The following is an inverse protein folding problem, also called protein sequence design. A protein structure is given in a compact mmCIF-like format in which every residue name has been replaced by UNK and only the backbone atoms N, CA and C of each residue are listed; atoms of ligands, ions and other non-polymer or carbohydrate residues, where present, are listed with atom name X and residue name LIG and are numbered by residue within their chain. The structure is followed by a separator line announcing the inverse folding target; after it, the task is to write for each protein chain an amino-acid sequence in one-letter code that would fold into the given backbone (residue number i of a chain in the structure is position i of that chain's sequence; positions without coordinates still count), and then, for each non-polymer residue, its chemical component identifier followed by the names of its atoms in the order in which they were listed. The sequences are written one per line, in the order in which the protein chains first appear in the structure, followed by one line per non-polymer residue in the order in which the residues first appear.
data_IF_955703948379
#
_entry.id   IF_955703948379
#
_cell.length_a   1.000
_cell.length_b   1.000
_cell.length_c   1.000
_cell.angle_alpha   90.00
_cell.angle_beta   90.00
_cell.angle_gamma   90.00
#
_symmetry.space_group_name_H-M   'P 1'
#
loop_
_entity.id
_entity.type
_entity.pdbx_description
1 polymer ?
#
# COMPACT_ATOMS: atom_id res chain seq x y z
N UNK A 1 6.04 -0.86 -14.81
CA UNK A 1 4.67 -1.09 -14.89
C UNK A 1 4.26 0.26 -13.67
N UNK A 2 3.53 0.78 -13.84
CA UNK A 2 3.09 1.72 -12.78
C UNK A 2 2.33 1.26 -11.48
N UNK A 3 2.45 1.41 -10.57
CA UNK A 3 2.26 0.94 -9.51
C UNK A 3 1.34 2.30 -8.15
N UNK A 4 0.83 2.08 -7.56
CA UNK A 4 -0.17 3.23 -6.90
C UNK A 4 0.31 2.38 -5.50
N UNK A 5 1.03 3.25 -4.36
CA UNK A 5 1.32 2.80 -2.89
C UNK A 5 0.02 3.11 -2.37
N UNK A 6 -0.73 2.34 -1.54
CA UNK A 6 -1.30 2.76 -0.47
C UNK A 6 -0.91 1.97 0.81
N UNK A 7 -1.09 3.09 1.77
CA UNK A 7 -0.58 2.37 3.19
C UNK A 7 -1.58 2.54 3.76
N UNK A 8 -1.78 1.49 4.86
CA UNK A 8 -2.66 1.59 5.52
C UNK A 8 -3.24 2.65 6.84
N UNK A 9 -4.11 2.65 7.03
CA UNK A 9 -4.23 4.37 8.41
C UNK A 9 -3.89 3.83 9.61
N UNK A 10 -3.56 3.76 10.52
CA UNK A 10 -3.30 3.53 11.92
C UNK A 10 -4.58 3.49 12.40
N UNK A 11 -5.56 4.60 12.27
CA UNK A 11 -7.00 3.93 12.63
C UNK A 11 -7.90 3.04 12.41
N UNK A 12 -7.34 2.52 11.48
CA UNK A 12 -8.06 1.15 10.74
C UNK A 12 -6.93 -0.28 11.58
N UNK A 13 -6.45 0.13 11.65
CA UNK A 13 -5.20 -1.12 13.03
C UNK A 13 -5.93 -0.95 14.00
N UNK A 14 -6.58 -0.13 14.58
CA UNK A 14 -7.60 -0.72 16.31
C UNK A 14 -8.94 -0.75 16.08
N UNK A 15 -9.75 -0.72 14.59
CA UNK A 15 -11.18 -1.24 14.50
C UNK A 15 -11.26 -2.39 13.94
N UNK A 16 -10.77 -3.18 13.21
CA UNK A 16 -10.81 -4.24 12.62
C UNK A 16 -9.83 -5.75 12.44
N UNK A 17 -9.92 -6.41 13.49
CA UNK A 17 -9.15 -7.69 13.51
C UNK A 17 -9.64 -8.46 12.77
N UNK A 18 -8.61 -8.32 11.29
CA UNK A 18 -9.31 -9.66 10.65
C UNK A 18 -9.89 -9.31 9.79
N UNK A 19 -9.94 -8.26 9.10
CA UNK A 19 -11.14 -7.59 8.00
C UNK A 19 -9.76 -7.52 7.03
N UNK A 20 -9.93 -7.98 5.45
CA UNK A 20 -9.23 -7.47 4.36
C UNK A 20 -9.82 -6.41 3.59
N UNK A 21 -8.99 -5.27 3.13
CA UNK A 21 -9.45 -3.94 2.91
C UNK A 21 -10.05 -4.20 1.55
N UNK A 22 -11.33 -3.47 1.67
CA UNK A 22 -11.86 -3.22 0.12
C UNK A 22 -11.10 -2.66 -1.15
N UNK A 23 -11.35 -3.41 -2.34
CA UNK A 23 -10.21 -3.39 -2.87
C UNK A 23 -11.61 -1.84 -4.15
N UNK A 24 -12.16 -1.67 -3.78
CA UNK A 24 -13.26 -1.00 -4.50
C UNK A 24 -13.30 0.53 -3.58
N UNK A 25 -13.09 0.41 -2.54
CA UNK A 25 -12.83 1.63 -1.70
C UNK A 25 -11.16 1.34 -0.34
N UNK A 26 -10.08 1.59 -1.18
CA UNK A 26 -9.43 1.50 -0.58
C UNK A 26 -9.00 2.68 0.02
N UNK A 27 -9.71 4.06 -0.15
CA UNK A 27 -9.30 5.26 0.32
C UNK A 27 -9.89 5.07 1.70
N UNK A 28 -10.94 4.40 1.80
CA UNK A 28 -11.84 4.60 3.56
C UNK A 28 -10.26 3.86 5.13
N UNK A 29 -9.44 2.48 3.77
CA UNK A 29 -8.89 1.83 4.51
C UNK A 29 -7.59 2.25 4.64
N UNK A 30 -7.20 2.83 3.80
CA UNK A 30 -5.85 3.15 3.04
C UNK A 30 -5.44 5.02 2.79
N UNK A 31 -4.36 5.40 2.71
CA UNK A 31 -4.02 6.88 2.09
C UNK A 31 -3.30 6.20 0.97
N UNK A 32 -3.02 6.90 -0.22
CA UNK A 32 -2.50 6.97 -1.54
C UNK A 32 -1.04 7.86 -1.27
N UNK A 33 -0.10 7.01 -0.97
CA UNK A 33 1.10 7.56 -0.55
C UNK A 33 2.18 8.45 -1.69
N UNK A 34 1.72 7.65 -2.99
CA UNK A 34 2.67 8.17 -4.31
C UNK A 34 2.25 6.96 -5.35
N UNK A 35 2.53 7.26 -6.51
CA UNK A 35 2.82 6.26 -7.38
C UNK A 35 4.16 5.97 -7.61
N UNK A 36 4.60 4.85 -8.65
CA UNK A 36 6.25 4.47 -8.92
C UNK A 36 6.13 3.71 -9.81
N UNK A 37 7.43 3.75 -11.00
CA UNK A 37 7.28 3.32 -11.91
C UNK A 37 8.00 1.72 -10.90
N UNK A 38 8.11 0.55 -11.41
CA UNK A 38 8.09 -0.53 -11.24
C UNK A 38 8.15 -1.86 -11.72
N UNK A 39 9.40 -2.82 -12.16
CA UNK A 39 8.92 -3.98 -13.07
C UNK A 39 8.08 -4.86 -12.68
N UNK A 40 8.18 -5.22 -10.98
CA UNK A 40 6.94 -6.02 -10.39
C UNK A 40 6.94 -5.54 -9.25
N UNK A 41 5.57 -6.07 -8.38
CA UNK A 41 5.39 -5.91 -7.24
C UNK A 41 6.76 -6.26 -5.90
N UNK A 42 7.98 -7.22 -6.32
CA UNK A 42 8.58 -7.20 -5.39
C UNK A 42 9.66 -6.42 -5.66
N UNK A 43 10.15 -5.51 -7.02
CA UNK A 43 10.93 -4.31 -7.08
C UNK A 43 10.01 -2.99 -6.33
N UNK A 44 8.81 -3.42 -6.57
CA UNK A 44 7.84 -1.74 -5.71
C UNK A 44 8.56 -2.14 -4.38
N UNK A 45 8.24 -2.98 -4.09
CA UNK A 45 8.28 -2.91 -1.99
C UNK A 45 9.36 -2.51 -2.31
N UNK A 46 10.82 -3.43 -2.80
CA UNK A 46 12.06 -3.07 -2.55
C UNK A 46 12.61 -1.16 -2.81
N UNK A 47 12.00 -0.72 -3.80
CA UNK A 47 12.13 0.68 -3.63
C UNK A 47 11.09 1.46 -2.70
N UNK A 48 10.39 0.67 -1.79
CA UNK A 48 9.29 1.83 -0.98
C UNK A 48 10.04 1.46 0.80
N UNK A 49 11.35 0.71 0.57
CA UNK A 49 11.86 0.36 1.99
C UNK A 49 12.41 1.97 2.20
N UNK A 50 12.28 2.18 3.46
CA UNK A 50 12.98 3.71 3.82
C UNK A 50 14.68 3.48 3.53
N UNK A 51 15.40 3.17 3.56
CA UNK A 51 16.46 2.79 3.41
C UNK A 51 16.96 3.25 1.49
N UNK A 52 16.27 3.12 1.26
CA UNK A 52 16.48 3.12 -0.33
C UNK A 52 15.09 4.49 -0.95
N UNK A 53 13.92 4.70 -0.31
CA UNK A 53 13.27 5.94 -0.85
C UNK A 53 13.47 7.23 0.02
N UNK A 54 14.14 6.72 1.71
CA UNK A 54 14.22 7.72 2.28
C UNK A 54 15.98 7.82 2.84
N UNK A 55 16.82 7.71 2.33
CA UNK A 55 18.00 7.14 3.20
C UNK A 55 18.39 8.16 4.30
N UNK A 56 17.58 9.25 4.25
CA UNK A 56 18.14 10.28 5.14
C UNK A 56 17.03 11.10 5.73
N UNK A 57 15.87 9.77 5.91
CA UNK A 57 14.29 10.56 6.25
C UNK A 57 13.51 11.73 5.91
N UNK A 58 13.93 11.49 4.89
CA UNK A 58 12.85 12.86 3.90
C UNK A 58 11.40 12.01 3.87
N UNK A 59 11.63 11.11 3.54
CA UNK A 59 10.00 10.29 3.91
C UNK A 59 9.14 10.86 5.58
N UNK A 60 9.98 10.77 6.17
CA UNK A 60 8.97 10.96 7.51
C UNK A 60 8.58 12.05 7.95
N UNK A 61 8.48 13.46 7.05
CA UNK A 61 7.92 14.40 7.36
C UNK A 61 6.56 14.75 6.07
N UNK A 62 6.76 13.33 4.79
CA UNK A 62 5.67 13.64 4.08
C UNK A 62 4.32 12.39 4.86
N UNK A 63 5.22 11.70 5.27
CA UNK A 63 4.59 10.30 6.09
C UNK A 63 3.47 10.80 7.22
N UNK A 64 4.29 11.96 7.69
CA UNK A 64 3.90 12.53 8.95
C UNK A 64 2.92 13.33 8.92
N UNK A 65 2.62 14.04 7.93
CA UNK A 65 2.08 14.88 7.44
C UNK A 65 0.78 14.42 6.96
N UNK A 66 0.85 13.53 6.44
CA UNK A 66 -0.26 12.48 5.94
C UNK A 66 -1.17 11.54 7.26
N UNK A 67 -0.32 11.60 8.23
CA UNK A 67 -0.67 10.85 9.16
C UNK A 67 -0.29 9.32 9.70
N UNK A 68 0.28 8.78 8.66
CA UNK A 68 1.29 7.52 8.29
C UNK A 68 2.34 7.17 9.35
N UNK A 69 2.12 5.90 10.14
CA UNK A 69 2.97 5.96 10.99
C UNK A 69 3.98 4.66 11.21
N UNK A 70 4.44 4.55 9.71
CA UNK A 70 5.43 3.55 8.96
C UNK A 70 6.03 4.08 7.32
N UNK A 71 7.54 3.97 7.49
CA UNK A 71 8.01 4.50 6.56
C UNK A 71 8.00 3.85 5.61
N UNK A 72 8.24 2.44 5.79
CA UNK A 72 8.60 0.94 4.85
C UNK A 72 6.99 0.36 4.93
N UNK A 73 7.08 -0.15 3.38
CA UNK A 73 5.82 -1.24 3.30
C UNK A 73 5.67 -2.23 3.93
N UNK A 74 4.88 -2.25 4.21
CA UNK A 74 4.51 -3.74 5.72
C UNK A 74 3.04 -4.18 5.22
N UNK A 75 2.96 -5.31 5.83
CA UNK A 75 1.80 -6.26 6.07
C UNK A 75 0.79 -5.55 6.48
N UNK A 76 -0.39 -5.51 5.11
CA UNK A 76 -1.42 -4.87 5.85
C UNK A 76 -1.47 -3.48 4.59
N UNK A 77 -0.33 -2.89 3.62
CA UNK A 77 -0.32 -2.27 2.72
C UNK A 77 -0.32 -2.60 1.66
N UNK A 78 -1.19 -1.68 0.57
CA UNK A 78 -1.71 -2.43 -0.64
C UNK A 78 -1.02 -1.49 -1.86
N UNK A 79 -0.67 -2.69 -3.01
CA UNK A 79 -0.21 -1.86 -4.05
C UNK A 79 -1.10 -1.72 -5.34
N UNK A 80 -1.42 -1.22 -5.98
CA UNK A 80 -2.73 -1.23 -7.23
C UNK A 80 -1.80 -1.02 -8.58
N UNK A 81 -1.71 -2.07 -9.36
CA UNK A 81 -0.80 -1.85 -10.85
C UNK A 81 -1.67 -1.15 -11.52
N UNK A 82 -1.52 -1.12 -13.03
CA UNK A 82 -1.43 0.04 -13.75
C UNK A 82 -3.36 -1.04 -14.24
N UNK A 83 -3.47 -2.34 -14.58
CA UNK A 83 -3.98 -2.96 -14.76
C UNK A 83 -5.61 -2.79 -13.89
N UNK A 84 -5.14 -2.04 -12.50
CA UNK A 84 -5.98 -1.67 -11.22
C UNK A 84 -5.92 -2.84 -10.36
N UNK A 85 -5.53 -3.93 -10.67
CA UNK A 85 -5.18 -5.32 -9.99
C UNK A 85 -4.58 -4.55 -8.23
N UNK A 86 -5.79 -4.91 -7.78
CA UNK A 86 -5.08 -4.89 -6.32
C UNK A 86 -4.67 -5.71 -5.15
N UNK A 87 -3.38 -5.59 -5.44
CA UNK A 87 -1.89 -6.99 -4.47
C UNK A 87 -1.99 -5.92 -2.74
N UNK A 88 -2.19 -6.91 -2.04
CA UNK A 88 -2.79 -6.26 -0.46
C UNK A 88 -0.69 -7.26 0.06
N UNK A 89 -0.24 -7.05 0.76
CA UNK A 89 0.86 -6.90 1.55
C UNK A 89 1.02 -7.77 2.73
N UNK A 90 1.63 -9.24 2.65
CA UNK A 90 1.31 -9.90 3.03
C UNK A 90 2.64 -10.76 4.15
N UNK A 91 3.08 -11.56 5.25
CA UNK A 91 4.47 -11.63 5.91
C UNK A 91 4.92 -12.39 4.78
N UNK A 92 4.58 -13.18 4.25
CA UNK A 92 5.29 -14.09 2.43
C UNK A 92 4.99 -13.82 1.20
N UNK A 93 4.50 -12.32 0.79
CA UNK A 93 4.37 -11.83 -0.48
C UNK A 93 3.35 -11.26 -0.43
N UNK A 94 2.53 -11.15 -1.88
CA UNK A 94 1.67 -10.17 -1.98
C UNK A 94 0.14 -11.24 -2.31
N UNK A 95 -0.44 -11.04 -1.74
CA UNK A 95 -2.02 -11.50 -2.06
C UNK A 95 -2.99 -10.30 -3.34
N UNK A 96 -3.45 -10.84 -4.01
CA UNK A 96 -4.28 -10.26 -4.88
C UNK A 96 -5.59 -10.63 -4.55
N UNK A 97 -6.62 -9.32 -4.52
CA UNK A 97 -7.53 -9.35 -3.65
C UNK A 97 -8.31 -8.88 -4.96
N UNK A 98 -9.64 -9.75 -5.15
CA UNK A 98 -10.46 -9.83 -6.07
C UNK A 98 -11.09 -8.49 -5.96
N UNK A 99 -11.78 -8.03 -6.82
CA UNK A 99 -12.38 -6.78 -6.92
C UNK A 99 -13.88 -7.20 -7.29
N UNK A 100 -14.66 -6.66 -7.06
CA UNK A 100 -16.48 -6.87 -7.04
C UNK A 100 -16.29 -6.43 -8.63
N UNK A 101 -16.40 -7.58 -9.59
CA UNK A 101 -16.53 -7.36 -10.80
C UNK A 101 -17.51 -7.51 -10.66
N UNK A 102 -18.66 -6.59 -10.66
CA UNK A 102 -20.35 -6.15 -11.33
C UNK A 102 -20.58 -7.25 -12.04
N UNK A 103 -21.36 -8.37 -12.25
CA UNK A 103 -21.62 -9.27 -13.07
C UNK A 103 -22.83 -8.12 -13.86
N UNK A 104 -22.01 -7.52 -15.13
CA UNK A 104 -23.21 -6.87 -16.03
C UNK A 104 -23.87 -8.08 -16.44
#
# INVERSE_FOLDING_TARGET
MKYQIWYMKPSFLRGVVGGSPDPDNLSATHIHLKDIEADSQEDALSRMRAENWSPNGEAADLLKSKGLQHTTMTIGDVLVDETDAVYLVTGIGFSLLPKHEDPR
#
